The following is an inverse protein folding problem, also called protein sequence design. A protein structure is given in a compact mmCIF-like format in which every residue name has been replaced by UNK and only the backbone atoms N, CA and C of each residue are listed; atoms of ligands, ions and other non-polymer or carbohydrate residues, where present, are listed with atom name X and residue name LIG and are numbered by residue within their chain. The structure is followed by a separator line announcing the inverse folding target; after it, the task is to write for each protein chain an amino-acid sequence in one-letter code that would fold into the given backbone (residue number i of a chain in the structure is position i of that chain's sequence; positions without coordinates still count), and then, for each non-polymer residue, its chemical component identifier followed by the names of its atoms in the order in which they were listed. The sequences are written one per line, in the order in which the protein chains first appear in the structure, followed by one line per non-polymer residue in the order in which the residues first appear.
data_IF_124125179483
#
_entry.id   IF_124125179483
#
_cell.length_a   1.000
_cell.length_b   1.000
_cell.length_c   1.000
_cell.angle_alpha   90.00
_cell.angle_beta   90.00
_cell.angle_gamma   90.00
#
_symmetry.space_group_name_H-M   'P 1'
#
loop_
_entity.id
_entity.type
_entity.pdbx_description
1 polymer ?
#
# COMPACT_ATOMS: atom_id res chain seq x y z
N UNK A 1 11.83 -9.57 -21.97
CA UNK A 1 11.02 -11.00 -21.60
C UNK A 1 9.49 -11.03 -21.55
N UNK A 2 9.04 -11.55 -21.18
CA UNK A 2 7.42 -11.28 -21.19
C UNK A 2 7.59 -12.07 -19.62
N UNK A 3 7.45 -10.49 -18.73
CA UNK A 3 7.64 -11.12 -17.36
C UNK A 3 6.63 -12.04 -16.79
N UNK A 4 6.77 -12.52 -15.37
CA UNK A 4 6.22 -13.33 -14.74
C UNK A 4 4.75 -11.90 -14.13
N UNK A 5 4.01 -12.93 -14.73
CA UNK A 5 2.60 -11.97 -14.12
C UNK A 5 2.30 -11.34 -12.68
N UNK A 6 2.28 -10.38 -12.77
CA UNK A 6 2.19 -9.39 -11.27
C UNK A 6 0.84 -10.05 -10.63
N UNK A 7 0.64 -9.72 -9.34
CA UNK A 7 0.21 -10.18 -8.52
C UNK A 7 -0.86 -8.92 -7.74
N UNK A 8 -1.92 -9.44 -7.50
CA UNK A 8 -2.79 -8.16 -6.62
C UNK A 8 -2.78 -8.12 -5.33
N UNK A 9 -2.14 -7.10 -4.73
CA UNK A 9 -2.43 -7.20 -3.24
C UNK A 9 -3.80 -6.20 -2.44
N UNK A 10 -3.53 -6.31 -1.14
CA UNK A 10 -5.09 -5.64 -0.78
C UNK A 10 -4.92 -5.24 0.72
N UNK A 11 -4.97 -4.22 1.12
CA UNK A 11 -4.83 -3.36 2.19
C UNK A 11 -6.43 -2.95 2.56
N UNK A 12 -7.19 -3.99 3.22
CA UNK A 12 -8.89 -3.69 3.68
C UNK A 12 -9.11 -4.13 5.12
N UNK A 13 -10.49 -3.59 5.09
CA UNK A 13 -10.88 -4.60 6.57
C UNK A 13 -11.41 -6.22 6.43
N UNK A 14 -11.67 -6.43 7.48
CA UNK A 14 -11.53 -8.16 7.19
C UNK A 14 -12.83 -8.53 5.97
N UNK A 15 -13.99 -8.00 5.78
CA UNK A 15 -14.58 -8.20 5.31
C UNK A 15 -14.12 -8.28 3.36
N UNK A 16 -13.49 -7.03 2.95
CA UNK A 16 -12.95 -6.93 2.48
C UNK A 16 -11.68 -7.56 1.85
N UNK A 17 -10.76 -7.97 2.56
CA UNK A 17 -9.88 -9.13 2.65
C UNK A 17 -10.31 -10.21 2.33
N UNK A 18 -11.40 -10.69 2.91
CA UNK A 18 -11.60 -12.33 2.92
C UNK A 18 -12.32 -12.35 1.19
N UNK A 19 -13.19 -11.15 1.03
CA UNK A 19 -13.62 -11.39 -0.48
C UNK A 19 -12.90 -11.57 -1.24
N UNK A 20 -11.56 -11.22 -1.15
CA UNK A 20 -10.70 -11.01 -2.14
C UNK A 20 -9.80 -12.26 -2.38
N UNK A 21 -9.57 -12.70 -0.76
CA UNK A 21 -9.04 -14.03 -0.43
C UNK A 21 -9.69 -15.35 -0.63
N UNK A 22 -10.78 -15.53 -0.29
CA UNK A 22 -11.93 -16.02 -1.91
C UNK A 22 -11.83 -16.25 -3.16
N UNK A 23 -11.61 -15.07 -3.85
CA UNK A 23 -11.52 -14.72 -4.87
C UNK A 23 -9.94 -15.27 -5.31
N UNK A 24 -8.86 -15.76 -4.71
CA UNK A 24 -7.71 -16.23 -5.04
C UNK A 24 -6.84 -15.44 -5.47
N UNK A 25 -6.96 -14.44 -4.98
CA UNK A 25 -5.60 -13.09 -5.10
C UNK A 25 -4.58 -13.79 -3.87
N UNK A 26 -4.28 -14.19 -2.88
CA UNK A 26 -3.88 -14.22 -1.63
C UNK A 26 -2.87 -15.11 -1.93
N UNK A 27 -1.50 -14.70 -1.69
CA UNK A 27 0.11 -15.52 -1.95
C UNK A 27 0.31 -14.91 -0.97
N UNK A 28 1.72 -16.14 -0.29
CA UNK A 28 3.08 -15.61 0.26
C UNK A 28 3.99 -15.62 -0.19
N UNK A 29 5.17 -14.71 -0.06
CA UNK A 29 6.16 -15.09 -0.87
C UNK A 29 7.45 -15.80 -0.14
N UNK A 30 8.37 -15.78 -0.95
CA UNK A 30 9.08 -17.08 0.22
C UNK A 30 9.91 -16.82 1.60
N UNK A 31 9.69 -15.93 2.00
CA UNK A 31 9.83 -14.83 3.18
C UNK A 31 8.31 -15.19 4.20
N UNK A 32 7.66 -15.89 3.33
CA UNK A 32 6.10 -15.93 4.44
C UNK A 32 5.69 -14.85 4.43
N UNK A 33 5.69 -13.24 3.84
CA UNK A 33 5.30 -12.15 3.35
C UNK A 33 4.05 -12.52 2.98
N UNK A 34 2.38 -12.08 3.16
CA UNK A 34 1.64 -12.14 3.00
C UNK A 34 1.57 -10.72 1.73
N UNK A 35 1.01 -10.52 0.34
CA UNK A 35 0.18 -9.81 -0.05
C UNK A 35 -0.97 -8.98 0.17
N UNK A 36 -1.07 -9.36 1.52
CA UNK A 36 -2.65 -8.21 1.91
C UNK A 36 -2.49 -7.71 3.68
N UNK A 37 -2.93 -6.98 3.99
CA UNK A 37 -3.40 -6.68 5.39
C UNK A 37 -4.49 -6.61 5.99
N UNK A 38 -5.05 -6.92 6.38
CA UNK A 38 -6.08 -6.68 7.34
C UNK A 38 -6.00 -5.56 8.40
N UNK A 39 -7.00 -4.54 8.34
CA UNK A 39 -6.69 -3.23 9.14
C UNK A 39 -8.28 -3.23 10.11
N UNK A 40 -7.73 -3.74 11.31
CA UNK A 40 -8.99 -4.00 12.22
C UNK A 40 -8.72 -2.48 13.38
N UNK A 41 -9.56 -2.52 14.37
CA UNK A 41 -9.37 -0.86 15.36
C UNK A 41 -8.08 -0.61 15.83
N UNK A 42 -7.07 -1.64 16.49
CA UNK A 42 -6.00 -1.41 16.91
C UNK A 42 -4.81 -1.14 15.70
N UNK A 43 -5.33 -2.17 14.91
CA UNK A 43 -4.10 -1.78 13.90
C UNK A 43 -3.27 -0.09 13.53
N UNK A 44 -2.44 -0.09 13.66
CA UNK A 44 -1.74 1.37 13.73
C UNK A 44 -1.90 2.29 12.17
N UNK A 45 -1.77 3.78 12.21
CA UNK A 45 -1.64 4.52 11.45
C UNK A 45 0.12 4.25 10.23
N UNK A 46 1.09 3.77 11.21
CA UNK A 46 2.44 3.15 10.92
C UNK A 46 2.44 1.78 10.40
N UNK A 47 1.40 0.97 10.57
CA UNK A 47 1.69 -0.49 10.15
C UNK A 47 0.74 -0.36 9.07
N UNK A 48 0.16 0.28 8.92
CA UNK A 48 -0.80 0.65 7.11
C UNK A 48 0.47 1.01 6.48
N UNK A 49 1.02 2.31 7.01
CA UNK A 49 1.93 3.02 5.76
C UNK A 49 3.35 1.87 5.39
N UNK A 50 3.95 0.94 6.56
CA UNK A 50 4.75 0.16 6.20
C UNK A 50 4.50 -1.10 5.49
N UNK A 51 2.93 -1.21 5.54
CA UNK A 51 2.58 -2.39 4.75
C UNK A 51 2.81 -2.02 3.01
N UNK A 52 1.89 -0.23 2.83
CA UNK A 52 2.04 -0.05 1.35
C UNK A 52 3.42 0.06 1.09
N UNK A 53 4.36 0.83 2.03
CA UNK A 53 5.85 1.29 1.31
C UNK A 53 6.22 -0.45 0.77
N UNK A 54 6.24 -1.77 1.86
CA UNK A 54 6.84 -3.07 1.42
C UNK A 54 5.91 -3.39 0.03
N UNK A 55 4.90 -3.18 -0.05
CA UNK A 55 4.30 -3.71 -1.26
C UNK A 55 4.17 -2.48 -2.60
N UNK A 56 4.85 -1.26 -2.24
CA UNK A 56 5.06 0.06 -3.11
C UNK A 56 5.91 0.20 -3.85
N UNK A 57 6.78 -0.75 -3.70
CA UNK A 57 8.14 -0.51 -4.56
C UNK A 57 8.57 0.70 -3.37
N UNK A 58 8.28 1.61 -3.04
CA UNK A 58 8.60 2.70 -2.69
C UNK A 58 9.35 2.82 -1.29
N UNK A 59 10.85 2.41 -1.55
CA UNK A 59 11.99 2.44 -0.76
C UNK A 59 13.13 3.56 -0.58
N UNK A 60 12.46 4.67 -0.44
CA UNK A 60 13.19 5.88 -0.45
C UNK A 60 12.83 7.26 0.26
N UNK A 61 13.78 7.18 1.01
CA UNK A 61 13.23 8.65 1.95
C UNK A 61 12.39 8.33 3.23
N UNK A 62 13.05 7.52 4.53
CA UNK A 62 13.18 8.43 5.72
C UNK A 62 13.58 6.95 6.78
N UNK A 63 14.99 7.57 7.03
CA UNK A 63 16.08 6.77 7.32
C UNK A 63 16.81 7.94 7.84
N UNK A 64 16.96 9.27 8.27
CA UNK A 64 18.12 10.24 8.74
C UNK A 64 18.35 9.68 9.86
N UNK A 65 19.35 8.83 9.79
CA UNK A 65 20.46 8.29 11.38
C UNK A 65 21.04 9.55 12.10
N UNK A 66 20.67 9.99 12.86
CA UNK A 66 21.00 10.84 13.65
C UNK A 66 22.28 10.43 14.68
N UNK A 67 23.82 10.23 14.29
CA UNK A 67 24.99 9.84 15.00
C UNK A 67 25.03 11.45 16.25
N UNK A 68 24.37 10.11 17.36
CA UNK A 68 24.81 11.33 18.24
C UNK A 68 25.64 9.88 19.08
N UNK A 69 26.65 10.24 19.00
CA UNK A 69 28.14 9.53 19.97
C UNK A 69 27.54 9.33 21.45
N UNK A 70 27.54 8.02 21.91
CA UNK A 70 28.52 7.94 23.03
C UNK A 70 27.74 6.18 23.78
N UNK A 71 26.64 5.47 23.38
CA UNK A 71 26.85 4.45 23.86
C UNK A 71 26.24 3.48 22.43
N UNK A 72 26.85 2.33 22.02
CA UNK A 72 26.43 1.29 21.02
C UNK A 72 24.63 0.55 21.49
N UNK A 73 24.16 0.46 20.77
CA UNK A 73 22.95 -0.33 21.06
C UNK A 73 23.19 -1.62 20.64
N UNK A 74 23.11 -2.84 22.07
CA UNK A 74 23.32 -3.68 22.04
C UNK A 74 22.52 -4.84 20.59
N UNK A 75 23.21 -5.00 19.59
CA UNK A 75 23.09 -5.47 18.47
C UNK A 75 21.99 -6.47 17.79
N UNK A 76 21.11 -6.72 18.61
CA UNK A 76 19.70 -7.47 18.02
C UNK A 76 18.87 -6.65 16.89
N UNK A 77 19.28 -5.11 17.06
CA UNK A 77 18.77 -4.82 15.53
C UNK A 77 19.46 -5.39 14.22
N UNK A 78 19.37 -6.44 14.07
CA UNK A 78 19.53 -6.83 12.59
C UNK A 78 18.45 -5.69 11.89
N UNK A 79 18.96 -4.68 10.96
CA UNK A 79 18.43 -4.26 10.33
C UNK A 79 17.22 -4.63 9.05
N UNK A 80 15.93 -4.96 10.22
CA UNK A 80 14.81 -5.36 8.98
C UNK A 80 14.23 -4.66 7.94
N UNK A 81 14.70 -3.48 7.42
CA UNK A 81 14.23 -2.41 6.65
C UNK A 81 15.27 -2.71 5.27
N UNK A 82 16.03 -3.47 5.03
CA UNK A 82 16.58 -3.86 3.94
C UNK A 82 15.59 -5.41 3.76
N UNK A 83 15.07 -5.21 2.21
CA UNK A 83 14.11 -6.68 1.60
C UNK A 83 12.78 -6.93 1.66
N UNK A 84 11.87 -5.69 2.12
CA UNK A 84 10.65 -5.76 1.69
C UNK A 84 10.80 -5.28 0.44
N UNK A 85 10.86 -5.67 -0.84
CA UNK A 85 10.43 -5.24 -2.21
C UNK A 85 9.89 -6.14 -2.99
N UNK A 86 8.34 -5.85 -2.72
CA UNK A 86 7.69 -6.58 -3.86
C UNK A 86 7.66 -6.14 -5.22
N UNK A 87 8.62 -6.60 -6.52
CA UNK A 87 8.91 -6.06 -7.42
C UNK A 87 7.60 -7.07 -8.43
N UNK A 88 7.00 -8.27 -7.91
CA UNK A 88 5.99 -8.91 -8.32
C UNK A 88 4.71 -8.49 -7.81
N UNK A 89 4.18 -7.14 -7.45
CA UNK A 89 3.15 -6.56 -7.02
C UNK A 89 2.97 -5.46 -8.51
N UNK A 90 1.57 -5.81 -8.90
CA UNK A 90 1.06 -5.15 -10.34
C UNK A 90 0.26 -3.77 -9.60
N UNK A 91 -0.88 -4.36 -8.69
CA UNK A 91 -1.96 -3.92 -8.13
C UNK A 91 -2.18 -3.59 -6.72
N UNK A 92 -2.23 -2.66 -5.96
CA UNK A 92 -2.49 -2.27 -4.97
C UNK A 92 -4.05 -2.21 -5.18
N UNK A 93 -4.78 -3.04 -4.28
CA UNK A 93 -6.73 -2.35 -3.87
C UNK A 93 -6.30 -2.25 -2.44
N UNK A 94 -6.90 -0.93 -2.14
CA UNK A 94 -6.92 -0.34 -0.39
C UNK A 94 -8.53 -0.20 -0.44
N UNK A 95 -9.43 0.08 0.78
CA UNK A 95 -10.51 1.05 0.63
C UNK A 95 -9.87 2.05 0.52
N UNK A 96 -11.19 3.19 0.38
CA UNK A 96 -10.56 4.53 0.49
C UNK A 96 -10.52 4.83 1.70
N UNK A 97 -11.45 4.62 2.57
CA UNK A 97 -11.62 5.02 4.29
C UNK A 97 -10.20 4.74 4.98
N UNK A 98 -9.32 3.39 4.54
CA UNK A 98 -8.04 3.33 5.33
C UNK A 98 -7.17 4.14 3.90
N UNK A 99 -7.57 4.24 2.95
CA UNK A 99 -6.25 5.42 2.31
C UNK A 99 -6.49 6.37 3.10
N UNK A 100 -7.49 6.73 3.20
CA UNK A 100 -7.48 8.34 4.12
C UNK A 100 -6.40 8.40 4.77
N UNK A 101 -6.25 7.48 5.45
CA UNK A 101 -5.66 7.51 6.68
C UNK A 101 -4.08 7.97 6.75
N UNK A 102 -3.65 7.20 5.35
CA UNK A 102 -1.72 7.30 4.90
C UNK A 102 -1.96 8.25 3.71
N UNK A 103 -2.85 9.01 3.35
CA UNK A 103 -2.92 9.57 2.40
C UNK A 103 -1.62 10.10 1.61
N UNK A 104 -0.70 10.96 3.02
CA UNK A 104 0.48 11.12 2.84
C UNK A 104 1.74 10.00 2.50
N UNK A 105 1.42 8.85 2.43
CA UNK A 105 2.41 7.71 1.74
C UNK A 105 1.50 7.45 0.42
N UNK A 106 0.51 7.59 0.02
CA UNK A 106 -0.26 7.38 -1.47
C UNK A 106 0.11 8.73 -2.33
N UNK A 107 0.01 9.99 -1.66
CA UNK A 107 1.03 10.82 -2.78
C UNK A 107 1.77 11.19 -2.94
N UNK A 108 2.51 10.13 -2.30
CA UNK A 108 4.34 10.41 -2.55
C UNK A 108 4.58 9.04 -3.08
N UNK A 109 3.25 8.30 -3.51
CA UNK A 109 3.80 7.53 -4.60
C UNK A 109 3.50 8.24 -6.29
N UNK A 110 4.79 7.93 -6.86
CA UNK A 110 5.15 8.21 -8.57
C UNK A 110 5.04 7.58 -9.44
N UNK A 111 5.19 6.51 -9.16
CA UNK A 111 5.32 5.52 -9.87
C UNK A 111 4.27 4.56 -10.97
N UNK A 112 3.69 4.37 -11.92
CA UNK A 112 2.54 3.72 -12.63
C UNK A 112 2.17 2.18 -11.89
N UNK A 113 3.41 1.54 -11.93
CA UNK A 113 3.41 0.10 -11.19
C UNK A 113 4.21 0.56 -9.46
N UNK A 114 3.29 -0.84 -8.86
CA UNK A 114 2.15 -1.15 -8.77
C UNK A 114 1.36 0.40 -9.24
N UNK A 115 0.09 -0.19 -9.94
CA UNK A 115 -1.05 0.96 -9.86
C UNK A 115 -1.78 0.92 -8.41
N UNK A 116 -2.23 2.05 -7.57
CA UNK A 116 -2.93 2.04 -6.34
C UNK A 116 -4.17 2.20 -6.76
N UNK A 117 -5.21 1.58 -6.35
CA UNK A 117 -6.62 1.88 -6.94
C UNK A 117 -7.24 1.35 -5.49
N UNK A 118 -8.37 2.85 -5.06
CA UNK A 118 -9.26 3.10 -3.96
C UNK A 118 -10.17 2.06 -4.44
N UNK A 119 -10.66 1.31 -3.56
CA UNK A 119 -12.11 1.06 -3.54
C UNK A 119 -13.05 0.90 -2.45
N UNK A 120 -14.36 0.92 -2.78
CA UNK A 120 -15.65 1.05 -1.56
C UNK A 120 -15.45 0.03 -0.55
N UNK A 121 -15.59 0.40 0.64
CA UNK A 121 -15.75 -1.36 1.46
C UNK A 121 -17.25 -1.30 1.87
N UNK A 122 -17.76 -2.42 2.44
CA UNK A 122 -19.12 -2.67 2.85
C UNK A 122 -19.48 -1.62 3.66
N UNK A 123 -19.12 -0.80 4.46
CA UNK A 123 -19.66 -0.10 5.57
C UNK A 123 -19.65 1.62 5.03
N UNK A 124 -18.52 1.41 4.04
CA UNK A 124 -17.88 2.81 3.46
C UNK A 124 -17.71 2.92 2.19
N UNK A 125 -19.06 3.78 1.40
CA UNK A 125 -18.88 4.15 0.36
C UNK A 125 -18.09 4.79 -0.41
N UNK A 126 -17.79 4.49 -1.77
CA UNK A 126 -16.77 5.62 -2.92
C UNK A 126 -17.10 6.81 -2.55
N UNK A 127 -16.35 8.07 -2.30
CA UNK A 127 -16.27 9.16 -2.89
C UNK A 127 -15.41 9.83 -3.51
N UNK A 128 -15.66 10.09 -4.76
CA UNK A 128 -15.16 10.25 -6.03
C UNK A 128 -14.52 11.87 -5.63
N UNK A 129 -14.01 12.53 -4.73
CA UNK A 129 -13.93 13.81 -4.30
C UNK A 129 -12.59 13.99 -3.61
N UNK A 130 -12.39 12.24 -3.13
CA UNK A 130 -11.21 12.35 -2.39
C UNK A 130 -10.15 11.27 -2.86
N UNK A 131 -10.18 11.05 -3.96
CA UNK A 131 -9.47 10.16 -4.72
C UNK A 131 -7.99 10.73 -5.55
N UNK A 132 -7.45 10.15 -5.20
CA UNK A 132 -5.96 11.17 -5.70
C UNK A 132 -5.47 10.93 -6.72
N UNK A 133 -6.05 10.20 -7.91
CA UNK A 133 -6.09 9.73 -9.17
C UNK A 133 -6.60 10.51 -9.85
N UNK A 134 -8.03 10.92 -9.44
CA UNK A 134 -8.99 11.90 -10.01
C UNK A 134 -8.63 13.78 -9.82
N UNK A 135 -8.08 13.41 -8.85
CA UNK A 135 -7.38 14.48 -8.23
C UNK A 135 -6.18 15.19 -9.41
N UNK A 136 -5.56 14.19 -9.35
CA UNK A 136 -4.58 14.50 -10.50
C UNK A 136 -4.91 14.27 -11.97
N UNK A 137 -6.21 13.84 -11.92
CA UNK A 137 -6.49 13.78 -13.75
C UNK A 137 -7.94 14.52 -13.86
N UNK A 138 -7.96 15.41 -13.04
CA UNK A 138 -9.06 16.90 -12.93
C UNK A 138 -8.38 17.41 -13.85
N UNK A 139 -7.16 17.83 -14.56
CA UNK A 139 -6.33 18.42 -15.32
C UNK A 139 -6.68 17.92 -16.68
N UNK A 140 -7.40 16.64 -16.90
CA UNK A 140 -6.72 15.59 -18.14
C UNK A 140 -8.13 15.14 -18.72
N UNK A 141 -9.55 15.48 -18.12
CA UNK A 141 -11.00 14.53 -18.22
C UNK A 141 -11.59 15.88 -17.75
N UNK A 142 -12.62 16.63 -19.00
CA UNK A 142 -13.21 16.91 -18.98
C UNK A 142 -14.89 16.65 -18.16
N UNK A 143 -15.59 17.37 -17.20
CA UNK A 143 -16.90 17.09 -16.79
C UNK A 143 -17.26 16.07 -17.68
N UNK A 144 -17.03 16.16 -18.80
CA UNK A 144 -18.25 15.60 -20.11
C UNK A 144 -17.65 14.00 -20.08
N UNK A 145 -16.39 13.67 -19.91
CA UNK A 145 -15.77 12.25 -20.26
C UNK A 145 -16.40 11.69 -18.89
N UNK A 146 -17.07 11.58 -17.88
CA UNK A 146 -17.52 10.49 -17.21
C UNK A 146 -18.90 10.59 -16.73
N UNK A 147 -19.90 10.62 -17.69
CA UNK A 147 -21.44 10.65 -17.85
C UNK A 147 -21.62 9.12 -18.61
#
# INVERSE_FOLDING_TARGET
MAGRGKLIAVIGDEDTVTGFLLGGIGELNKNRHPNFLVVEKDTTINEIEDTFRSLGSLLGSVVEAKPNEHDPPLWDEIDSRQFLHRDDIGIILINQYIAEMVRHALDAHQHSIPAVLEIPSKEHPYDAAKDSILRRARGMFTAEDLR
#
